data_IF_240578463409
#
_entry.id   IF_240578463409
#
_cell.length_a   1.000
_cell.length_b   1.000
_cell.length_c   1.000
_cell.angle_alpha   90.00
_cell.angle_beta   90.00
_cell.angle_gamma   90.00
#
_symmetry.space_group_name_H-M   'P 1'
#
loop_
_entity.id
_entity.type
_entity.pdbx_description
1 polymer ?
#
# COMPACT_ATOMS: atom_id res chain seq x y z
N UNK A 1 13.45 27.39 9.67
CA UNK A 1 12.15 27.53 10.13
C UNK A 1 12.59 26.16 11.71
N UNK A 2 11.69 27.42 12.72
CA UNK A 2 11.98 26.55 14.32
C UNK A 2 10.69 25.96 14.53
N UNK A 3 10.59 24.86 14.55
CA UNK A 3 9.64 23.33 15.10
C UNK A 3 9.68 23.28 16.06
N UNK A 4 8.86 23.45 17.04
CA UNK A 4 8.36 22.38 18.38
C UNK A 4 8.15 21.33 18.27
N UNK A 5 9.19 20.26 18.53
CA UNK A 5 8.16 19.02 19.13
C UNK A 5 7.51 18.68 20.63
N UNK A 6 6.89 17.85 20.55
CA UNK A 6 6.62 17.00 21.97
C UNK A 6 7.96 16.58 22.57
N UNK A 7 7.84 16.48 23.66
CA UNK A 7 9.23 16.02 24.90
C UNK A 7 8.88 14.36 24.21
N UNK A 8 8.15 13.46 23.70
CA UNK A 8 8.21 12.08 23.49
C UNK A 8 8.98 11.74 22.37
N UNK A 9 8.57 12.87 21.43
CA UNK A 9 9.16 13.17 19.79
C UNK A 9 10.67 13.76 19.92
N UNK A 10 11.10 14.47 21.03
CA UNK A 10 12.55 14.90 21.55
C UNK A 10 13.55 13.50 22.06
N UNK A 11 12.70 12.14 22.60
CA UNK A 11 13.34 11.68 23.34
C UNK A 11 13.45 10.43 22.54
N UNK A 12 12.41 10.20 21.39
CA UNK A 12 12.74 9.19 20.40
C UNK A 12 13.92 9.55 19.42
N UNK A 13 14.23 11.06 19.15
CA UNK A 13 15.43 11.42 18.69
C UNK A 13 16.84 11.02 19.19
N UNK A 14 16.68 11.67 20.32
CA UNK A 14 17.79 11.61 21.19
C UNK A 14 17.68 9.73 21.24
N UNK A 15 17.47 8.87 21.36
CA UNK A 15 17.60 7.49 21.45
C UNK A 15 18.14 7.07 20.40
N UNK A 16 17.72 7.38 18.99
CA UNK A 16 18.56 6.95 17.41
C UNK A 16 19.60 7.57 17.56
N UNK A 17 20.05 8.90 17.77
CA UNK A 17 21.52 9.48 18.12
C UNK A 17 22.25 8.86 18.70
N UNK A 18 21.93 8.19 19.76
CA UNK A 18 22.25 7.64 20.98
C UNK A 18 22.63 6.06 20.76
N UNK A 19 21.93 5.44 19.94
CA UNK A 19 22.14 3.89 19.24
C UNK A 19 23.53 4.28 18.06
N UNK A 20 24.31 5.67 17.83
CA UNK A 20 25.06 5.68 17.04
C UNK A 20 24.79 5.72 15.72
N UNK A 21 23.56 5.53 15.04
CA UNK A 21 22.80 4.80 13.07
C UNK A 21 22.67 6.96 12.91
N UNK A 22 22.44 7.55 13.72
CA UNK A 22 22.47 8.85 13.16
C UNK A 22 23.89 9.86 13.90
N UNK A 23 23.79 10.60 13.15
CA UNK A 23 24.98 11.72 13.53
C UNK A 23 24.29 13.20 14.47
N UNK A 24 22.91 13.63 13.74
CA UNK A 24 22.32 14.71 13.98
C UNK A 24 21.12 14.32 14.45
N UNK A 25 20.09 14.96 15.24
CA UNK A 25 18.79 15.58 15.35
C UNK A 25 17.94 15.82 13.93
N UNK A 26 18.80 16.55 12.96
CA UNK A 26 18.44 17.14 11.72
C UNK A 26 18.76 15.47 10.74
N UNK A 27 19.67 14.99 10.89
CA UNK A 27 19.29 13.67 10.01
C UNK A 27 18.14 12.65 10.14
N UNK A 28 17.99 12.65 11.73
CA UNK A 28 16.63 11.88 12.02
C UNK A 28 15.35 12.40 11.18
N UNK A 29 15.09 13.65 11.72
CA UNK A 29 13.98 14.76 11.55
C UNK A 29 13.87 14.18 9.42
N UNK A 30 15.11 14.49 8.56
CA UNK A 30 15.39 14.55 7.19
C UNK A 30 15.05 12.61 7.32
N UNK A 31 15.14 11.93 7.97
CA UNK A 31 14.78 10.43 7.16
C UNK A 31 13.93 10.25 7.54
N UNK A 32 12.65 10.82 8.80
CA UNK A 32 11.61 10.84 9.02
C UNK A 32 10.59 11.25 8.13
N UNK A 33 11.10 12.38 7.90
CA UNK A 33 10.39 13.42 6.46
C UNK A 33 9.64 12.52 5.72
N UNK A 34 11.09 11.97 5.05
CA UNK A 34 11.18 11.34 3.42
C UNK A 34 10.10 10.11 3.45
N UNK A 35 10.27 9.48 4.76
CA UNK A 35 9.64 7.91 4.93
C UNK A 35 7.96 8.52 5.49
N UNK A 36 7.65 9.58 5.36
CA UNK A 36 6.35 10.46 5.11
C UNK A 36 6.06 10.34 4.20
N UNK A 37 6.68 11.42 3.26
CA UNK A 37 6.27 11.55 1.77
C UNK A 37 6.13 10.01 1.31
N UNK A 38 7.23 9.03 1.12
CA UNK A 38 7.19 7.46 0.58
C UNK A 38 5.68 7.85 0.62
N UNK A 39 5.33 7.35 2.08
CA UNK A 39 4.12 6.35 2.49
C UNK A 39 2.87 7.10 2.76
N UNK A 40 2.97 8.47 2.29
CA UNK A 40 1.97 9.65 1.42
C UNK A 40 1.84 9.13 -0.42
N UNK A 41 2.97 9.04 -0.55
CA UNK A 41 3.01 8.96 -1.97
C UNK A 41 2.46 7.37 -2.58
N UNK A 42 2.40 6.48 -1.71
CA UNK A 42 2.55 4.63 -1.85
C UNK A 42 0.58 4.88 -2.04
N UNK A 43 0.52 5.74 -0.75
CA UNK A 43 -1.42 5.58 -0.63
C UNK A 43 -1.97 6.77 -1.60
N UNK A 44 -1.31 7.94 -1.95
CA UNK A 44 -1.85 8.52 -3.44
C UNK A 44 -2.06 7.42 -4.68
N UNK A 45 -0.65 6.95 -5.05
CA UNK A 45 -0.66 5.82 -6.15
C UNK A 45 -2.04 4.79 -5.79
N UNK A 46 -2.03 4.18 -4.64
CA UNK A 46 -2.99 3.56 -4.45
C UNK A 46 -4.85 4.07 -4.48
N UNK A 47 -4.68 4.99 -3.91
CA UNK A 47 -6.16 5.98 -4.41
C UNK A 47 -6.57 5.70 -5.89
N UNK A 48 -5.22 6.50 -6.55
CA UNK A 48 -5.67 6.55 -7.94
C UNK A 48 -5.81 5.39 -8.71
N UNK A 49 -5.19 4.20 -8.53
CA UNK A 49 -4.76 2.72 -9.12
C UNK A 49 -6.49 2.21 -8.76
N UNK A 50 -6.60 2.32 -7.57
CA UNK A 50 -7.95 1.76 -7.39
C UNK A 50 -9.69 2.32 -8.04
N UNK A 51 -8.98 4.14 -8.04
CA UNK A 51 -10.15 4.93 -8.45
C UNK A 51 -10.17 4.11 -10.48
N UNK A 52 -9.36 4.30 -10.80
CA UNK A 52 -9.40 3.45 -12.43
C UNK A 52 -10.01 2.27 -12.58
N UNK A 53 -9.68 1.42 -11.63
CA UNK A 53 -10.26 0.12 -11.85
C UNK A 53 -11.98 -0.20 -11.42
N UNK A 54 -12.18 0.76 -10.32
CA UNK A 54 -13.89 1.08 -10.19
C UNK A 54 -14.23 1.71 -11.33
N UNK A 55 -13.63 2.74 -12.23
CA UNK A 55 -14.75 3.17 -13.18
C UNK A 55 -14.30 2.26 -14.42
N UNK A 56 -13.14 1.69 -14.59
CA UNK A 56 -13.30 0.22 -15.47
C UNK A 56 -14.62 -0.68 -15.35
N UNK A 57 -14.42 -0.91 -13.97
CA UNK A 57 -15.75 -1.80 -13.83
C UNK A 57 -17.52 -1.58 -13.44
N UNK A 58 -17.68 -0.77 -13.62
CA UNK A 58 -18.44 0.60 -13.73
C UNK A 58 -19.24 0.76 -15.19
N UNK A 59 -18.25 1.23 -16.17
CA UNK A 59 -18.37 1.11 -17.45
C UNK A 59 -18.68 -0.01 -17.97
N UNK A 60 -18.12 -1.75 -17.44
CA UNK A 60 -18.30 -2.97 -17.70
C UNK A 60 -19.88 -2.95 -16.93
N UNK A 61 -20.23 -2.84 -16.26
CA UNK A 61 -21.55 -3.03 -15.58
C UNK A 61 -22.25 -2.09 -16.38
N UNK A 62 -22.23 -1.49 -17.06
CA UNK A 62 -23.32 -0.28 -17.97
C UNK A 62 -23.37 -0.81 -19.08
N UNK A 63 -22.36 -2.04 -19.99
CA UNK A 63 -22.24 -2.46 -20.98
C UNK A 63 -22.37 -3.61 -21.02
N UNK A 64 -23.22 -4.01 -19.58
CA UNK A 64 -23.70 -5.39 -19.54
C UNK A 64 -22.36 -6.84 -19.75
N UNK A 65 -21.09 -6.01 -19.22
CA UNK A 65 -20.00 -6.84 -19.16
C UNK A 65 -19.97 -8.08 -17.41
N UNK A 66 -21.05 -8.45 -17.18
CA UNK A 66 -21.21 -8.86 -15.89
C UNK A 66 -21.55 -10.18 -16.04
N UNK A 67 -21.18 -11.16 -14.98
CA UNK A 67 -20.96 -12.03 -14.88
C UNK A 67 -21.73 -13.10 -13.70
N UNK A 68 -22.68 -13.98 -13.70
CA UNK A 68 -23.38 -14.59 -12.92
C UNK A 68 -22.19 -14.93 -11.70
N UNK A 69 -21.76 -15.03 -10.32
CA UNK A 69 -20.67 -14.86 -9.33
C UNK A 69 -20.34 -16.71 -9.67
N UNK A 70 -21.79 -17.35 -9.06
CA UNK A 70 -21.74 -18.89 -8.72
C UNK A 70 -21.23 -19.62 -10.24
N UNK A 71 -21.68 -18.73 -11.44
CA UNK A 71 -20.84 -19.53 -12.67
C UNK A 71 -19.08 -19.27 -12.74
N UNK A 72 -19.04 -18.07 -12.49
CA UNK A 72 -17.13 -18.05 -12.37
C UNK A 72 -16.47 -18.73 -10.80
N UNK A 73 -17.30 -18.53 -10.06
CA UNK A 73 -16.82 -19.39 -8.94
C UNK A 73 -16.31 -21.34 -9.43
N UNK A 74 -17.78 -21.64 -9.95
CA UNK A 74 -17.71 -22.98 -10.58
C UNK A 74 -16.48 -23.20 -11.89
N UNK A 75 -16.82 -22.41 -12.60
CA UNK A 75 -15.49 -22.65 -13.74
C UNK A 75 -14.08 -22.39 -12.74
N UNK A 76 -14.00 -21.73 -12.27
CA UNK A 76 -12.25 -21.66 -11.38
C UNK A 76 -12.15 -22.54 -10.45
N UNK A 77 -13.16 -23.30 -10.09
CA UNK A 77 -13.17 -24.49 -9.27
C UNK A 77 -12.40 -25.70 -10.65
N UNK A 78 -12.81 -26.03 -11.25
CA UNK A 78 -12.50 -27.06 -12.29
C UNK A 78 -11.54 -26.61 -12.96
N UNK A 79 -10.98 -25.40 -13.50
CA UNK A 79 -9.64 -25.04 -13.76
C UNK A 79 -8.62 -25.60 -12.70
N UNK A 80 -8.74 -24.84 -11.83
CA UNK A 80 -8.05 -25.77 -9.93
C UNK A 80 -7.47 -26.84 -10.64
N UNK A 81 -8.76 -27.93 -10.59
CA UNK A 81 -8.75 -29.21 -10.55
C UNK A 81 -8.40 -30.09 -11.55
N UNK A 82 -8.61 -29.60 -12.85
CA UNK A 82 -7.95 -29.83 -14.20
C UNK A 82 -5.92 -29.60 -13.71
N UNK A 83 -5.56 -28.53 -13.36
CA UNK A 83 -4.20 -28.34 -13.03
C UNK A 83 -3.63 -28.96 -12.15
N UNK A 84 -4.23 -29.68 -11.22
CA UNK A 84 -3.56 -30.46 -10.28
C UNK A 84 -4.12 -32.01 -11.49
N UNK A 85 -4.65 -32.24 -11.75
CA UNK A 85 -4.92 -33.50 -12.40
C UNK A 85 -3.76 -33.80 -13.28
N UNK A 86 -3.40 -32.55 -14.32
CA UNK A 86 -2.05 -32.82 -15.20
C UNK A 86 -0.99 -32.97 -14.97
N UNK A 87 -0.44 -32.80 -13.33
CA UNK A 87 0.62 -32.45 -12.55
C UNK A 87 0.97 -34.04 -11.76
N UNK A 88 -0.31 -34.95 -11.81
CA UNK A 88 0.11 -36.59 -11.09
C UNK A 88 -0.13 -37.48 -12.37
#
# INVERSE_FOLDING_TARGET
MQISLSPESVNLVKAQIQSGKFASAEEVIAIALKLLVAHQQDYADWVIDTRQKVEVGLGQIERGEVLDGEVVITQLKARLQQKQAAQS
#
